data_IF_978129972428
#
_entry.id   IF_978129972428
#
_cell.length_a   1.000
_cell.length_b   1.000
_cell.length_c   1.000
_cell.angle_alpha   90.00
_cell.angle_beta   90.00
_cell.angle_gamma   90.00
#
_symmetry.space_group_name_H-M   'P 1'
#
loop_
_entity.id
_entity.type
_entity.pdbx_description
1 polymer ?
#
# COMPACT_ATOMS: atom_id res chain seq x y z
N UNK A 1 -11.84 -27.82 -11.27
CA UNK A 1 -12.03 -27.65 -10.19
C UNK A 1 -11.41 -27.05 -9.31
N UNK A 2 -9.79 -27.41 -9.41
CA UNK A 2 -8.80 -26.00 -8.99
C UNK A 2 -9.06 -24.77 -9.34
N UNK A 3 -9.36 -24.62 -11.07
CA UNK A 3 -9.71 -22.67 -11.28
C UNK A 3 -11.23 -22.45 -10.58
N UNK A 4 -12.10 -23.09 -10.22
CA UNK A 4 -13.09 -23.24 -9.48
C UNK A 4 -13.09 -22.90 -8.33
N UNK A 5 -11.90 -23.20 -7.58
CA UNK A 5 -12.00 -22.75 -5.81
C UNK A 5 -10.87 -21.63 -6.09
N UNK A 6 -10.16 -21.10 -6.73
CA UNK A 6 -9.55 -20.32 -6.80
C UNK A 6 -10.25 -19.13 -6.94
N UNK A 7 -10.63 -19.16 -8.34
CA UNK A 7 -12.15 -18.04 -8.86
C UNK A 7 -13.41 -18.04 -7.87
N UNK A 8 -13.71 -18.63 -7.15
CA UNK A 8 -15.32 -18.76 -6.56
C UNK A 8 -14.82 -18.45 -5.01
N UNK A 9 -14.08 -19.30 -4.68
CA UNK A 9 -14.47 -20.11 -3.01
C UNK A 9 -13.33 -19.17 -2.52
N UNK A 10 -11.49 -19.05 -2.88
CA UNK A 10 -10.82 -18.40 -2.01
C UNK A 10 -11.31 -16.73 -1.98
N UNK A 11 -11.62 -16.00 -2.65
CA UNK A 11 -11.92 -14.53 -3.12
C UNK A 11 -11.79 -14.71 -1.39
N UNK A 12 -13.78 -14.72 -1.43
CA UNK A 12 -14.25 -15.04 0.11
C UNK A 12 -13.38 -14.98 0.94
N UNK A 13 -12.72 -16.25 1.38
CA UNK A 13 -11.67 -16.57 2.25
C UNK A 13 -11.08 -15.68 2.47
N UNK A 14 -9.73 -15.21 1.40
CA UNK A 14 -8.91 -14.07 1.75
C UNK A 14 -9.52 -12.90 1.93
N UNK A 15 -11.04 -12.24 1.86
CA UNK A 15 -11.18 -10.94 2.07
C UNK A 15 -11.90 -11.13 3.49
N UNK A 16 -12.52 -12.69 4.30
CA UNK A 16 -12.55 -12.71 5.19
C UNK A 16 -11.69 -12.75 6.44
N UNK A 17 -10.46 -13.24 6.06
CA UNK A 17 -9.42 -13.25 6.93
C UNK A 17 -9.01 -12.01 6.53
N UNK A 18 -8.81 -11.27 5.55
CA UNK A 18 -7.68 -10.02 5.53
C UNK A 18 -8.82 -8.71 6.34
N UNK A 19 -9.82 -9.11 6.21
CA UNK A 19 -10.91 -8.03 7.49
C UNK A 19 -10.63 -8.42 8.53
N UNK A 20 -11.11 -10.14 9.09
CA UNK A 20 -10.77 -10.05 10.22
C UNK A 20 -9.57 -9.83 11.21
N UNK A 21 -8.52 -10.11 10.07
CA UNK A 21 -6.96 -9.78 10.81
C UNK A 21 -6.81 -8.24 10.38
N UNK A 22 -7.22 -7.61 10.19
CA UNK A 22 -7.22 -6.29 10.01
C UNK A 22 -7.96 -5.67 11.17
N UNK A 23 -8.82 -6.19 11.72
CA UNK A 23 -9.78 -5.53 12.76
C UNK A 23 -9.33 -5.95 14.00
N UNK A 24 -8.73 -7.27 14.23
CA UNK A 24 -8.04 -7.78 15.19
C UNK A 24 -6.71 -6.42 15.43
N UNK A 25 -5.95 -6.63 14.49
CA UNK A 25 -4.53 -5.84 14.69
C UNK A 25 -4.72 -4.09 14.77
N UNK A 26 -5.94 -3.59 13.99
CA UNK A 26 -6.58 -2.21 14.64
C UNK A 26 -6.86 -2.43 15.98
N UNK A 27 -7.57 -3.33 16.47
CA UNK A 27 -8.49 -3.17 17.88
C UNK A 27 -6.92 -3.21 18.89
N UNK A 28 -6.38 -4.45 19.00
CA UNK A 28 -5.26 -4.40 19.40
C UNK A 28 -4.22 -3.35 19.67
N UNK A 29 -4.18 -2.50 18.80
CA UNK A 29 -3.55 -0.99 18.87
C UNK A 29 -4.47 0.21 19.27
N UNK A 30 -5.38 -0.10 19.14
CA UNK A 30 -6.62 0.88 20.00
C UNK A 30 -6.59 0.75 21.29
N UNK A 31 -6.48 -0.74 21.83
CA UNK A 31 -6.31 -0.92 23.33
C UNK A 31 -5.22 -0.71 23.79
N UNK A 32 -3.91 -0.69 23.33
CA UNK A 32 -2.67 -0.63 23.62
C UNK A 32 -2.61 0.85 24.79
N UNK A 33 -2.71 0.61 25.90
CA UNK A 33 -2.46 1.42 26.85
C UNK A 33 -0.77 2.68 26.56
N UNK A 34 -0.57 3.29 26.18
CA UNK A 34 -0.06 4.37 26.35
C UNK A 34 0.26 5.05 27.80
N UNK A 35 1.22 4.36 28.41
CA UNK A 35 1.43 5.02 29.38
C UNK A 35 2.13 6.73 29.90
N UNK A 36 3.22 6.40 28.68
CA UNK A 36 4.80 7.55 28.34
C UNK A 36 4.54 8.46 27.40
N UNK A 37 4.55 9.62 27.68
CA UNK A 37 4.93 10.92 26.57
C UNK A 37 6.10 10.22 25.87
N UNK A 38 5.87 9.86 24.59
CA UNK A 38 7.38 9.42 23.43
C UNK A 38 7.20 10.77 22.88
N UNK A 39 7.23 11.91 23.16
CA UNK A 39 8.05 12.86 22.16
C UNK A 39 9.63 12.76 21.89
N UNK A 40 9.71 12.18 20.78
CA UNK A 40 11.22 12.03 20.26
C UNK A 40 11.10 13.25 18.86
N UNK A 41 12.18 14.29 19.45
CA UNK A 41 12.10 15.53 18.78
C UNK A 41 11.77 16.76 18.89
N UNK A 42 11.68 18.32 18.65
CA UNK A 42 10.74 19.41 18.94
C UNK A 42 9.39 19.17 17.87
N UNK A 43 8.30 18.18 19.13
CA UNK A 43 7.37 17.75 18.05
C UNK A 43 6.42 19.00 18.07
N UNK A 44 5.65 18.89 16.59
CA UNK A 44 4.46 20.16 16.20
C UNK A 44 3.84 20.74 17.20
N UNK A 45 3.61 21.72 18.24
CA UNK A 45 2.97 22.15 19.39
C UNK A 45 1.28 22.66 18.63
N UNK A 46 1.30 22.28 17.94
CA UNK A 46 0.04 22.56 17.31
C UNK A 46 -1.09 21.37 16.47
N UNK A 47 -1.85 20.91 16.48
CA UNK A 47 -2.29 19.69 15.85
C UNK A 47 -2.33 20.31 14.49
N UNK A 48 -2.85 21.23 13.85
CA UNK A 48 -2.60 21.56 12.55
C UNK A 48 -0.99 21.09 11.86
N UNK A 49 -0.04 21.23 12.94
CA UNK A 49 1.32 20.79 12.79
C UNK A 49 1.70 19.28 12.56
N UNK A 50 1.39 18.68 13.85
CA UNK A 50 1.59 17.60 13.74
C UNK A 50 0.78 16.85 12.47
N UNK A 51 -0.50 17.42 12.04
CA UNK A 51 -1.05 17.02 11.00
C UNK A 51 -0.39 17.34 9.44
N UNK A 52 0.64 18.46 9.70
CA UNK A 52 1.52 18.67 8.27
C UNK A 52 2.38 17.87 8.37
N UNK A 53 3.39 17.54 9.72
CA UNK A 53 4.38 16.08 9.76
C UNK A 53 3.76 15.35 9.35
N UNK A 54 2.42 14.36 9.75
CA UNK A 54 2.31 13.72 9.17
C UNK A 54 1.99 13.39 7.63
N UNK A 55 1.47 14.05 7.23
CA UNK A 55 1.30 14.34 5.34
C UNK A 55 2.56 14.68 5.01
N UNK A 56 3.54 15.37 5.02
CA UNK A 56 4.53 15.42 4.87
C UNK A 56 5.72 14.16 4.72
N UNK A 57 5.50 13.59 6.06
CA UNK A 57 6.23 11.80 6.22
C UNK A 57 5.17 10.93 5.18
N UNK A 58 4.33 10.86 4.97
CA UNK A 58 3.57 9.78 4.30
C UNK A 58 3.57 10.03 2.72
N UNK A 59 3.52 11.24 2.37
CA UNK A 59 3.71 11.68 0.79
C UNK A 59 5.39 11.87 0.31
N UNK A 60 5.92 12.42 1.12
CA UNK A 60 7.50 12.58 0.90
C UNK A 60 8.80 11.77 1.48
N UNK A 61 8.23 11.32 2.41
CA UNK A 61 9.33 10.13 3.44
C UNK A 61 10.32 10.67 3.90
N UNK A 62 10.14 12.24 4.57
CA UNK A 62 10.71 13.15 4.89
C UNK A 62 12.12 12.89 5.67
N UNK A 63 11.49 11.75 6.91
CA UNK A 63 12.72 11.32 7.50
C UNK A 63 13.59 10.36 7.03
N UNK A 64 13.06 9.19 6.30
CA UNK A 64 13.94 8.65 5.01
C UNK A 64 14.76 9.42 3.75
N UNK A 65 14.53 10.27 3.53
CA UNK A 65 14.97 11.12 2.62
C UNK A 65 16.35 11.71 3.31
N UNK A 66 16.00 12.54 4.50
CA UNK A 66 17.42 12.77 5.20
C UNK A 66 18.38 11.61 6.08
N UNK A 67 17.94 9.99 6.08
CA UNK A 67 19.14 8.96 6.61
C UNK A 67 19.19 8.34 5.53
N UNK A 68 18.40 7.90 4.26
CA UNK A 68 19.43 7.72 3.43
C UNK A 68 18.53 7.81 2.37
N UNK A 69 19.21 8.35 0.90
CA UNK A 69 18.92 8.49 -0.10
C UNK A 69 18.76 7.70 -1.21
N UNK A 70 19.76 6.75 -0.85
CA UNK A 70 19.50 5.96 -1.66
C UNK A 70 18.13 4.39 -1.99
N UNK A 71 17.51 4.28 -0.56
CA UNK A 71 16.71 4.08 0.27
C UNK A 71 15.42 4.83 -0.39
N UNK A 72 15.76 5.86 0.16
CA UNK A 72 14.51 6.48 -0.51
C UNK A 72 14.06 6.65 -1.50
N UNK A 73 14.87 7.10 -2.72
CA UNK A 73 14.88 6.83 -3.79
C UNK A 73 14.22 5.22 -4.18
N UNK A 74 14.38 4.95 -4.18
CA UNK A 74 14.00 3.16 -4.25
C UNK A 74 12.35 3.24 -3.91
N UNK A 75 12.68 3.02 -2.37
CA UNK A 75 11.24 2.91 -2.02
C UNK A 75 9.82 4.16 -2.37
N UNK A 76 10.54 5.17 -2.56
CA UNK A 76 9.48 6.47 -2.86
C UNK A 76 8.97 6.16 -4.33
N UNK A 77 9.66 5.43 -4.89
CA UNK A 77 9.10 4.90 -6.55
C UNK A 77 8.60 4.13 -6.83
N UNK A 78 9.36 3.24 -5.78
CA UNK A 78 8.02 1.90 -5.17
C UNK A 78 6.88 2.67 -5.32
N UNK A 79 6.30 3.35 -4.13
CA UNK A 79 5.22 3.05 -3.66
C UNK A 79 4.14 4.60 -4.42
N UNK A 80 4.92 5.34 -5.04
CA UNK A 80 4.36 5.95 -6.38
C UNK A 80 3.96 5.58 -7.38
N UNK A 81 4.50 4.34 -7.80
CA UNK A 81 3.81 3.17 -8.89
C UNK A 81 2.96 2.59 -8.62
N UNK A 82 2.97 1.98 -7.09
CA UNK A 82 2.16 1.06 -6.75
C UNK A 82 0.61 2.43 -6.34
N UNK A 83 0.55 3.27 -6.17
CA UNK A 83 -0.59 3.86 -6.10
C UNK A 83 -0.82 4.17 -7.00
N UNK A 84 -0.35 4.54 -8.49
CA UNK A 84 -0.62 4.51 -9.55
C UNK A 84 -1.19 3.19 -10.39
N UNK A 85 -0.61 2.27 -9.96
CA UNK A 85 -1.08 1.10 -10.29
C UNK A 85 -2.75 0.56 -9.61
N UNK A 86 -2.43 0.46 -8.45
CA UNK A 86 -3.89 0.34 -7.02
C UNK A 86 -4.94 1.06 -7.93
N UNK A 87 -4.94 2.72 -8.04
CA UNK A 87 -5.47 3.37 -8.56
C UNK A 87 -5.75 2.98 -9.98
N UNK A 88 -5.16 2.47 -10.92
CA UNK A 88 -5.57 2.19 -12.54
C UNK A 88 -6.13 1.00 -11.99
N UNK A 89 -6.34 -0.28 -11.22
CA UNK A 89 -7.19 -0.95 -11.55
C UNK A 89 -8.34 -0.92 -10.80
N UNK A 90 -8.64 -0.02 -9.87
CA UNK A 90 -9.78 0.41 -9.04
C UNK A 90 -10.49 1.66 -10.71
N UNK A 91 -9.95 2.31 -10.77
CA UNK A 91 -10.67 3.32 -12.15
C UNK A 91 -10.79 2.45 -13.05
N UNK A 92 -9.50 1.88 -13.87
CA UNK A 92 -9.66 1.13 -14.96
C UNK A 92 -10.53 0.05 -14.93
N UNK A 93 -10.73 -0.93 -14.34
CA UNK A 93 -11.73 -1.95 -14.24
C UNK A 93 -13.15 -1.21 -14.12
N UNK A 94 -13.13 -0.63 -12.96
CA UNK A 94 -14.36 0.23 -12.55
C UNK A 94 -15.09 1.09 -13.82
N UNK A 95 -14.33 1.70 -14.64
CA UNK A 95 -14.98 2.34 -15.58
C UNK A 95 -14.46 2.08 -17.26
N UNK A 96 -13.65 0.86 -17.28
CA UNK A 96 -13.21 0.32 -18.36
C UNK A 96 -12.23 0.61 -19.39
N UNK A 97 -11.00 1.59 -18.15
CA UNK A 97 -10.22 2.21 -18.68
C UNK A 97 -10.87 3.78 -19.06
N UNK A 98 -12.01 4.19 -19.70
CA UNK A 98 -12.55 5.18 -19.84
C UNK A 98 -12.94 6.58 -18.75
N UNK A 99 -11.92 5.96 -17.15
CA UNK A 99 -11.80 7.73 -16.76
C UNK A 99 -11.76 9.10 -17.47
N UNK A 100 -10.88 9.12 -18.21
CA UNK A 100 -10.01 10.30 -18.63
C UNK A 100 -10.92 10.95 -19.75
N UNK A 101 -11.90 10.15 -20.18
CA UNK A 101 -13.57 10.41 -21.35
C UNK A 101 -14.32 10.86 -20.10
N UNK A 102 -15.02 9.79 -19.02
CA UNK A 102 -15.60 10.85 -18.08
C UNK A 102 -15.77 11.62 -17.85
N UNK A 103 -14.39 12.73 -17.52
CA UNK A 103 -14.10 13.90 -16.79
C UNK A 103 -13.94 14.99 -18.14
N UNK A 104 -14.38 14.37 -19.45
CA UNK A 104 -14.59 15.42 -20.40
C UNK A 104 -12.93 15.64 -20.91
N UNK A 105 -11.97 15.07 -20.32
CA UNK A 105 -10.31 15.29 -20.64
C UNK A 105 -9.95 14.74 -22.48
N UNK A 106 -10.43 14.15 -22.76
CA UNK A 106 -10.29 13.16 -24.36
C UNK A 106 -11.80 12.25 -24.46
N UNK A 107 -11.08 11.86 -25.79
CA UNK A 107 -12.31 10.66 -26.57
C UNK A 107 -12.01 9.01 -25.86
N UNK A 108 -12.72 8.20 -26.12
CA UNK A 108 -12.56 6.94 -25.25
C UNK A 108 -11.42 5.82 -25.53
N UNK A 109 -11.20 5.94 -26.70
CA UNK A 109 -10.64 5.40 -27.66
C UNK A 109 -9.13 5.77 -26.82
N UNK A 110 -9.05 7.15 -26.76
CA UNK A 110 -7.57 7.78 -26.05
C UNK A 110 -7.42 7.60 -24.39
N UNK A 111 -8.84 7.57 -24.42
CA UNK A 111 -8.75 7.28 -22.29
C UNK A 111 -8.09 5.84 -22.43
N UNK A 112 -9.13 4.95 -23.30
CA UNK A 112 -8.27 3.82 -23.01
C UNK A 112 -6.97 3.04 -23.49
N UNK A 113 -6.36 4.34 -24.49
CA UNK A 113 -4.97 3.89 -24.63
C UNK A 113 -4.77 4.42 -23.46
N UNK A 114 -4.55 5.62 -23.19
CA UNK A 114 -4.07 6.36 -21.66
C UNK A 114 -3.85 5.01 -20.73
N UNK A 115 -4.54 4.60 -20.44
CA UNK A 115 -4.77 3.81 -19.14
C UNK A 115 -3.88 2.74 -19.79
N UNK A 116 -3.85 1.91 -20.62
CA UNK A 116 -2.92 1.32 -20.98
C UNK A 116 -1.76 1.51 -20.77
N UNK A 117 -1.40 2.72 -21.27
CA UNK A 117 0.09 2.92 -21.40
C UNK A 117 0.84 3.45 -20.06
N UNK A 118 -0.21 4.03 -19.38
CA UNK A 118 -0.04 4.32 -17.91
C UNK A 118 0.12 3.22 -16.97
N UNK A 119 -1.21 2.06 -17.20
CA UNK A 119 -0.57 0.70 -16.52
C UNK A 119 0.32 0.28 -16.81
N UNK A 120 0.87 -0.01 -17.87
CA UNK A 120 2.28 -0.09 -18.62
C UNK A 120 3.41 0.52 -17.82
N UNK A 121 3.65 1.43 -17.88
CA UNK A 121 4.74 2.56 -17.37
C UNK A 121 4.74 2.14 -15.98
N UNK A 122 3.70 2.48 -15.07
CA UNK A 122 3.77 2.13 -13.86
C UNK A 122 4.25 0.78 -13.21
N UNK A 123 3.82 -0.35 -14.10
CA UNK A 123 4.12 -1.47 -13.88
C UNK A 123 5.34 -2.04 -14.16
N UNK A 124 6.35 -1.44 -15.08
CA UNK A 124 7.44 -1.54 -15.27
C UNK A 124 8.56 -0.49 -14.32
N UNK A 125 8.17 0.41 -14.16
CA UNK A 125 8.49 1.29 -12.93
C UNK A 125 8.85 0.72 -11.58
N UNK A 126 7.44 0.10 -10.94
CA UNK A 126 7.37 -0.78 -10.23
C UNK A 126 7.87 -2.06 -10.22
N UNK A 127 8.22 -2.80 -11.29
CA UNK A 127 9.08 -3.93 -10.81
C UNK A 127 10.50 -3.56 -10.99
N UNK A 128 10.86 -2.72 -11.43
CA UNK A 128 12.34 -2.49 -11.34
C UNK A 128 12.76 -1.55 -9.84
N UNK A 129 11.79 -1.02 -9.27
CA UNK A 129 11.86 -0.38 -8.31
C UNK A 129 11.78 -1.66 -6.98
N UNK A 130 10.82 -2.76 -7.31
CA UNK A 130 10.70 -4.16 -6.34
C UNK A 130 12.53 -4.74 -6.67
N UNK A 131 12.59 -4.66 -7.91
CA UNK A 131 14.28 -5.69 -7.72
C UNK A 131 15.07 -4.87 -7.76
N UNK A 132 15.05 -3.49 -7.60
CA UNK A 132 16.51 -2.34 -7.01
C UNK A 132 16.19 -3.01 -5.05
N UNK A 133 15.25 -2.69 -4.61
CA UNK A 133 14.98 -3.05 -3.25
C UNK A 133 15.63 -4.14 -2.50
N UNK A 134 15.17 -5.35 -3.45
CA UNK A 134 15.48 -6.89 -3.31
C UNK A 134 17.11 -6.73 -3.71
N UNK A 135 17.74 -6.62 -4.56
CA UNK A 135 19.19 -6.07 -4.98
C UNK A 135 19.95 -5.61 -3.44
N UNK A 136 19.32 -4.19 -3.04
CA UNK A 136 19.91 -3.56 -1.87
C UNK A 136 19.64 -4.20 -0.57
N UNK A 137 18.44 -5.34 -0.58
CA UNK A 137 18.37 -6.14 0.38
C UNK A 137 19.76 -7.16 0.72
N UNK A 138 19.95 -7.98 -0.49
CA UNK A 138 20.81 -8.80 -0.47
C UNK A 138 22.39 -8.64 -0.10
N UNK A 139 22.37 -6.74 -1.28
CA UNK A 139 23.73 -6.56 -1.49
C UNK A 139 24.31 -5.86 0.14
N UNK A 140 23.87 -4.80 0.62
CA UNK A 140 24.23 -4.50 1.80
C UNK A 140 24.00 -5.31 2.90
N UNK A 141 25.15 -4.96 3.39
CA UNK A 141 25.80 -6.38 4.41
C UNK A 141 24.83 -5.95 5.64
N UNK A 142 24.91 -4.38 5.94
CA UNK A 142 24.22 -4.03 7.25
C UNK A 142 22.49 -4.43 7.08
N UNK A 143 22.16 -4.12 5.99
CA UNK A 143 20.61 -4.65 5.56
C UNK A 143 20.10 -5.93 5.54
N UNK A 144 21.20 -6.53 4.97
CA UNK A 144 20.64 -8.41 5.20
C UNK A 144 20.93 -8.36 6.58
N UNK A 145 22.06 -8.81 7.39
CA UNK A 145 21.98 -8.79 8.98
C UNK A 145 21.14 -8.25 9.99
N UNK A 146 20.06 -7.36 9.29
CA UNK A 146 19.21 -6.75 10.37
C UNK A 146 17.59 -7.19 9.28
N UNK A 147 17.73 -7.95 8.24
CA UNK A 147 16.54 -8.68 7.66
C UNK A 147 16.11 -10.13 8.42
N UNK A 148 14.91 -9.76 8.47
CA UNK A 148 14.22 -11.09 8.70
C UNK A 148 13.98 -11.82 7.29
N UNK A 149 13.33 -13.29 7.21
CA UNK A 149 12.96 -13.87 6.15
C UNK A 149 12.14 -13.48 5.74
N UNK A 150 11.10 -12.81 6.35
CA UNK A 150 9.56 -12.35 5.95
C UNK A 150 9.72 -11.13 4.88
N UNK A 151 11.27 -10.53 5.24
CA UNK A 151 11.25 -9.21 4.41
C UNK A 151 11.49 -9.78 3.14
N UNK A 152 12.62 -10.44 2.63
CA UNK A 152 12.66 -11.25 1.50
C UNK A 152 10.88 -11.98 0.54
N UNK A 153 10.44 -12.72 1.14
CA UNK A 153 9.27 -13.22 0.89
C UNK A 153 7.77 -12.38 0.94
N UNK A 154 8.02 -10.95 1.58
CA UNK A 154 7.33 -10.34 1.16
C UNK A 154 7.90 -9.54 -0.56
N UNK A 155 9.23 -9.45 -0.70
CA UNK A 155 9.26 -8.80 -1.65
C UNK A 155 9.30 -9.66 -3.42
N UNK A 156 9.89 -10.81 -2.78
CA UNK A 156 9.42 -11.63 -3.99
C UNK A 156 8.01 -11.88 -4.44
N UNK A 157 7.05 -12.08 -3.39
CA UNK A 157 5.55 -12.23 -3.81
C UNK A 157 4.98 -11.10 -4.44
N UNK A 158 5.28 -9.49 -3.93
CA UNK A 158 5.66 -8.69 -4.70
C UNK A 158 5.99 -8.21 -6.27
N UNK A 159 6.99 -9.22 -6.19
CA UNK A 159 7.39 -9.43 -7.65
C UNK A 159 6.69 -9.85 -8.26
N UNK A 160 6.22 -11.35 -7.83
CA UNK A 160 5.54 -12.18 -8.30
C UNK A 160 3.91 -11.64 -9.41
N UNK A 161 3.42 -10.82 -8.07
CA UNK A 161 2.37 -10.13 -8.59
C UNK A 161 2.59 -9.45 -9.74
N UNK A 162 3.63 -8.55 -9.55
CA UNK A 162 3.61 -7.55 -10.76
C UNK A 162 4.24 -7.68 -11.92
N UNK A 163 4.99 -8.66 -11.89
CA UNK A 163 5.43 -9.80 -12.87
C UNK A 163 4.12 -10.50 -13.50
N UNK A 164 3.27 -10.62 -12.69
CA UNK A 164 2.04 -11.30 -13.47
C UNK A 164 1.54 -10.74 -14.70
N UNK A 165 1.19 -9.64 -14.00
CA UNK A 165 0.65 -8.55 -14.58
C UNK A 165 1.03 -7.73 -15.54
N UNK A 166 2.27 -7.02 -15.57
CA UNK A 166 3.31 -6.95 -16.60
C UNK A 166 3.13 -7.84 -17.75
N UNK A 167 3.30 -9.25 -17.52
CA UNK A 167 3.16 -10.12 -18.36
C UNK A 167 1.90 -10.02 -19.49
N UNK A 168 0.83 -10.13 -18.86
CA UNK A 168 -0.06 -10.12 -19.39
C UNK A 168 -0.77 -8.99 -20.00
N UNK A 169 0.18 -7.83 -20.03
CA UNK A 169 0.34 -6.52 -20.33
C UNK A 169 0.99 -7.20 -22.10
N UNK A 170 2.14 -7.46 -21.41
CA UNK A 170 3.41 -7.81 -22.71
C UNK A 170 2.85 -8.99 -23.74
N UNK A 171 2.19 -9.72 -22.99
CA UNK A 171 2.29 -10.77 -23.92
C UNK A 171 0.13 -11.10 -24.21
N UNK A 172 -0.44 -10.27 -25.19
CA UNK A 172 -1.57 -10.15 -25.37
C UNK A 172 -2.53 -11.62 -25.41
N UNK A 173 -1.76 -12.31 -25.32
CA UNK A 173 -2.54 -14.03 -26.04
C UNK A 173 -2.71 -14.69 -24.55
N UNK A 174 -2.00 -13.99 -23.70
CA UNK A 174 -2.02 -13.96 -22.29
C UNK A 174 -3.07 -13.58 -21.15
N UNK A 175 -2.89 -12.42 -21.90
CA UNK A 175 -3.61 -11.28 -21.08
C UNK A 175 -5.25 -11.14 -20.96
N UNK A 176 -5.79 -10.76 -20.36
CA UNK A 176 -7.05 -10.26 -19.98
C UNK A 176 -7.90 -8.69 -20.18
N UNK A 177 -8.83 -8.19 -21.16
CA UNK A 177 -9.70 -7.29 -21.26
C UNK A 177 -9.96 -6.85 -19.83
N UNK A 178 -10.11 -5.61 -19.55
CA UNK A 178 -11.24 -4.93 -18.53
C UNK A 178 -12.37 -5.77 -18.11
N UNK A 179 -13.43 -5.58 -19.03
CA UNK A 179 -14.45 -6.35 -18.92
C UNK A 179 -15.13 -7.39 -18.61
N UNK A 180 -14.22 -8.35 -19.10
CA UNK A 180 -14.44 -9.66 -18.35
C UNK A 180 -14.13 -9.76 -17.04
N UNK A 181 -13.06 -9.18 -16.46
CA UNK A 181 -12.50 -9.02 -15.27
C UNK A 181 -13.52 -8.02 -13.91
N UNK A 182 -14.03 -6.80 -14.78
CA UNK A 182 -15.45 -6.47 -14.00
C UNK A 182 -16.31 -7.27 -13.92
N UNK A 183 -16.60 -7.70 -14.64
CA UNK A 183 -17.98 -8.96 -14.73
C UNK A 183 -17.48 -9.84 -13.95
N UNK A 184 -16.37 -10.19 -13.66
CA UNK A 184 -15.83 -11.31 -12.35
C UNK A 184 -15.81 -10.58 -11.20
N UNK A 185 -15.66 -9.40 -10.79
CA UNK A 185 -15.59 -9.08 -9.76
C UNK A 185 -17.16 -8.68 -9.54
N UNK A 186 -17.85 -8.22 -10.17
CA UNK A 186 -19.76 -7.97 -9.87
C UNK A 186 -20.04 -9.48 -9.36
N UNK A 187 -20.04 -10.27 -10.25
CA UNK A 187 -20.09 -11.63 -9.58
C UNK A 187 -19.86 -12.38 -7.98
N UNK A 188 -19.05 -11.48 -7.69
CA UNK A 188 -18.40 -12.08 -6.09
C UNK A 188 -18.97 -10.94 -5.41
N UNK A 189 -19.75 -9.84 -5.98
CA UNK A 189 -20.11 -8.87 -4.52
C UNK A 189 -21.51 -9.05 -4.88
N UNK A 190 -21.86 -9.18 -6.25
CA UNK A 190 -23.72 -9.81 -6.07
C UNK A 190 -23.64 -11.15 -5.51
N UNK A 191 -22.83 -12.01 -4.68
CA UNK A 191 -22.63 -13.54 -4.79
C UNK A 191 -23.10 -14.55 -5.48
N UNK A 192 -23.48 -14.39 -6.51
CA UNK A 192 -23.50 -15.00 -8.24
C UNK A 192 -22.55 -16.12 -8.30
N UNK A 193 -22.65 -17.24 -8.55
CA UNK A 193 -21.80 -18.05 -9.38
C UNK A 193 -21.05 -17.85 -10.50
N UNK A 194 -19.60 -17.98 -10.57
CA UNK A 194 -18.88 -17.86 -12.21
C UNK A 194 -19.26 -19.05 -12.35
N UNK A 195 -19.27 -19.21 -13.19
CA UNK A 195 -20.12 -20.11 -14.29
C UNK A 195 -18.67 -20.54 -15.44
N UNK A 196 -18.68 -21.48 -15.80
CA UNK A 196 -17.25 -22.67 -16.59
C UNK A 196 -17.30 -21.84 -17.59
N UNK A 197 -18.28 -20.81 -18.47
CA UNK A 197 -17.96 -20.02 -19.90
C UNK A 197 -17.77 -18.87 -19.72
N UNK A 198 -17.11 -18.04 -18.14
CA UNK A 198 -16.88 -17.17 -18.12
C UNK A 198 -15.37 -17.30 -18.64
N UNK A 199 -15.04 -16.20 -19.41
CA UNK A 199 -13.86 -15.84 -20.29
C UNK A 199 -12.33 -15.91 -19.22
N UNK A 200 -12.50 -15.54 -17.24
CA UNK A 200 -11.65 -15.40 -16.63
C UNK A 200 -11.46 -17.22 -16.17
N UNK A 201 -12.04 -17.85 -16.52
CA UNK A 201 -12.33 -19.04 -16.39
C UNK A 201 -10.60 -19.84 -16.65
N UNK A 202 -10.55 -19.16 -18.26
CA UNK A 202 -9.58 -19.79 -19.16
C UNK A 202 -8.57 -19.19 -19.36
N UNK A 203 -8.27 -18.20 -18.70
CA UNK A 203 -6.91 -17.65 -18.09
C UNK A 203 -6.04 -17.47 -17.25
N UNK A 204 -4.99 -18.50 -17.69
CA UNK A 204 -4.16 -18.52 -16.64
C UNK A 204 -3.18 -17.64 -15.71
N UNK A 205 -2.33 -16.97 -16.57
CA UNK A 205 -2.06 -16.17 -16.04
C UNK A 205 -3.49 -14.87 -15.14
N UNK A 206 -4.26 -14.83 -15.46
CA UNK A 206 -5.23 -14.07 -14.56
C UNK A 206 -4.99 -14.89 -13.47
N UNK A 207 -5.61 -16.09 -13.27
CA UNK A 207 -5.27 -17.08 -12.26
C UNK A 207 -4.28 -16.90 -11.20
N UNK A 208 -3.31 -16.92 -11.66
CA UNK A 208 -2.10 -16.94 -11.21
C UNK A 208 -1.68 -15.25 -10.52
N UNK A 209 -2.22 -14.39 -11.20
CA UNK A 209 -1.93 -13.04 -10.70
C UNK A 209 -3.12 -13.55 -9.01
N UNK A 210 -4.09 -13.27 -9.68
CA UNK A 210 -5.27 -13.43 -8.70
C UNK A 210 -4.96 -14.12 -7.96
N UNK A 211 -4.48 -15.37 -7.59
CA UNK A 211 -3.84 -16.15 -6.89
C UNK A 211 -2.58 -15.85 -5.55
N UNK A 212 -2.27 -15.14 -6.07
CA UNK A 212 -0.64 -14.44 -5.82
C UNK A 212 -1.16 -13.50 -4.76
N UNK A 213 -2.10 -12.34 -5.36
CA UNK A 213 -3.44 -11.62 -4.83
C UNK A 213 -4.21 -11.72 -3.37
N UNK A 214 -4.60 -13.16 -3.66
CA UNK A 214 -5.34 -13.66 -2.43
C UNK A 214 -4.54 -14.01 -1.61
N UNK A 215 -3.44 -14.42 -2.45
CA UNK A 215 -2.09 -14.70 -0.34
C UNK A 215 -1.65 -13.66 -0.20
N UNK A 216 -1.76 -12.25 -0.87
CA UNK A 216 -1.17 -11.39 0.01
C UNK A 216 -2.35 -10.80 0.36
N UNK A 217 -3.94 -10.70 0.23
CA UNK A 217 -4.43 -10.59 1.20
C UNK A 217 -4.52 -11.20 2.01
N UNK A 218 -4.55 -12.45 2.18
CA UNK A 218 -4.46 -13.48 3.29
C UNK A 218 -3.56 -12.74 4.77
N UNK A 219 -1.71 -12.53 4.08
CA UNK A 219 -0.57 -12.44 4.75
C UNK A 219 -0.38 -11.44 5.24
N UNK A 220 -1.23 -10.00 4.27
CA UNK A 220 -0.99 -8.72 4.84
C UNK A 220 -1.49 -7.95 6.00
N UNK A 221 -2.64 -8.49 6.77
CA UNK A 221 -3.14 -7.60 8.37
C UNK A 221 -1.61 -8.31 8.99
N UNK A 222 -0.73 -9.55 9.24
CA UNK A 222 -0.05 -10.24 9.86
C UNK A 222 1.61 -10.12 9.40
N UNK A 223 1.75 -9.00 8.51
CA UNK A 223 2.76 -8.57 7.89
C UNK A 223 3.29 -7.35 8.05
N UNK A 224 4.56 -6.98 7.70
CA UNK A 224 5.21 -5.81 7.36
C UNK A 224 4.50 -4.85 6.59
N UNK A 225 3.67 -5.04 5.86
CA UNK A 225 2.65 -4.45 4.55
C UNK A 225 1.78 -3.49 5.55
N UNK A 226 1.32 -4.03 6.43
CA UNK A 226 -0.05 -2.98 7.39
C UNK A 226 1.02 -2.21 7.92
N UNK A 227 2.12 -1.65 7.33
CA UNK A 227 2.76 -0.21 7.90
C UNK A 227 2.21 0.85 7.52
N UNK A 228 1.43 0.72 6.32
CA UNK A 228 0.71 2.02 6.03
C UNK A 228 -0.46 2.62 6.84
N UNK A 229 -1.28 1.67 7.48
CA UNK A 229 -1.62 2.12 8.16
C UNK A 229 -1.19 2.04 9.94
N UNK A 230 -0.26 1.76 9.91
CA UNK A 230 0.14 1.62 11.74
C UNK A 230 1.10 3.47 11.61
N UNK A 231 1.74 3.24 10.48
CA UNK A 231 2.25 4.66 10.10
C UNK A 231 1.62 5.70 10.88
N UNK A 232 0.22 5.88 10.41
CA UNK A 232 -0.62 7.43 11.05
C UNK A 232 -1.44 7.39 12.03
N UNK A 233 -1.44 5.46 13.19
CA UNK A 233 -1.45 5.57 14.27
C UNK A 233 -0.48 5.73 15.10
N UNK A 234 0.69 5.33 14.46
CA UNK A 234 1.89 5.79 15.50
C UNK A 234 2.22 6.90 15.37
N UNK A 235 2.41 7.90 14.32
CA UNK A 235 2.39 9.16 13.98
C UNK A 235 1.45 10.00 15.05
N UNK A 236 0.44 9.62 14.93
CA UNK A 236 -1.11 10.46 16.20
C UNK A 236 -0.18 10.58 17.30
N UNK A 237 -0.04 9.01 17.68
CA UNK A 237 0.53 8.86 18.85
C UNK A 237 1.96 9.65 19.40
N UNK A 238 2.86 9.68 18.62
CA UNK A 238 4.02 10.26 18.83
C UNK A 238 3.71 11.93 18.85
N UNK A 239 2.97 12.88 17.68
CA UNK A 239 2.86 14.07 17.43
C UNK A 239 2.02 14.79 17.80
N UNK A 240 1.11 13.85 18.59
CA UNK A 240 -0.07 14.51 19.57
C UNK A 240 0.74 15.34 20.40
N UNK A 241 -0.07 16.92 20.45
CA UNK A 241 0.14 17.38 21.66
C UNK A 241 -0.23 16.99 23.04
N UNK A 242 0.59 16.96 23.93
CA UNK A 242 0.24 16.37 25.41
C UNK A 242 -0.55 17.65 26.08
N UNK A 243 -1.59 17.68 26.37
CA UNK A 243 -1.43 18.52 28.14
C UNK A 243 -1.38 18.36 29.41
N UNK A 244 -1.24 17.30 29.62
CA UNK A 244 -0.67 16.25 31.15
C UNK A 244 0.73 15.82 30.94
N UNK A 245 1.59 15.46 31.81
CA UNK A 245 2.50 15.07 32.14
C UNK A 245 2.46 13.70 31.83
N UNK A 246 3.66 13.17 31.46
CA UNK A 246 3.43 11.96 31.39
C UNK A 246 2.95 10.79 32.84
N UNK A 247 2.42 10.03 32.88
CA UNK A 247 2.05 9.02 34.01
C UNK A 247 3.37 8.84 35.11
N UNK A 248 3.26 9.25 36.32
CA UNK A 248 4.63 8.83 37.04
C UNK A 248 5.62 10.41 37.40
N UNK A 249 5.59 11.41 36.25
CA UNK A 249 5.94 12.69 36.44
C UNK A 249 5.36 13.70 36.72
N UNK A 250 4.05 14.22 38.31
CA UNK A 250 3.74 15.03 38.27
C UNK A 250 4.15 16.27 38.53
N UNK A 251 5.23 16.53 38.44
CA UNK A 251 5.70 17.67 38.34
C UNK A 251 6.49 18.06 37.26
N UNK A 252 6.41 17.23 36.48
CA UNK A 252 7.10 17.62 35.25
C UNK A 252 6.43 18.48 34.55
N UNK A 253 6.95 19.74 34.16
CA UNK A 253 6.75 20.94 33.02
C UNK A 253 5.84 20.49 31.75
N UNK A 254 5.07 19.76 31.68
CA UNK A 254 4.10 19.80 30.57
C UNK A 254 4.30 21.75 29.99
N UNK A 255 5.45 21.83 29.30
CA UNK A 255 6.16 23.02 28.34
C UNK A 255 4.51 23.24 27.58
N UNK A 256 3.87 23.80 27.53
CA UNK A 256 2.50 24.58 26.84
C UNK A 256 2.98 25.49 26.17
N UNK A 257 3.93 24.99 25.04
CA UNK A 257 4.77 25.56 24.30
C UNK A 257 4.12 26.44 23.17
N UNK A 258 3.02 26.12 23.23
CA UNK A 258 2.28 27.84 22.79
C UNK A 258 2.39 29.30 23.89
N UNK A 259 3.11 29.47 24.82
CA UNK A 259 3.41 30.66 25.46
C UNK A 259 4.80 31.41 25.37
N UNK A 260 5.48 30.11 25.08
CA UNK A 260 6.76 30.76 24.62
C UNK A 260 7.36 31.27 22.96
N UNK A 261 7.69 32.96 23.34
CA UNK A 261 7.96 33.28 22.27
C UNK A 261 9.53 33.33 21.92
N UNK A 262 9.89 32.47 22.29
CA UNK A 262 11.67 32.64 21.96
C UNK A 262 11.68 31.21 20.70
N UNK A 263 11.30 31.06 19.96
CA UNK A 263 12.40 30.44 18.75
C UNK A 263 11.91 30.67 17.44
N UNK A 264 13.25 31.98 17.72
CA UNK A 264 13.23 32.23 16.24
C UNK A 264 14.12 31.21 15.64
N UNK A 265 13.58 30.90 14.29
CA UNK A 265 14.35 29.99 13.49
C UNK A 265 15.73 30.55 13.14
N UNK A 266 17.13 29.77 13.68
CA UNK A 266 18.29 29.70 12.96
C UNK A 266 18.38 28.99 12.22
N UNK A 267 18.74 29.95 10.97
CA UNK A 267 19.38 30.13 9.49
C UNK A 267 20.14 28.88 9.24
#
# INVERSE_FOLDING_TARGET
MINYFILQILPYISVAVFIIGLLYRLGRWANARIIHNITLTPAPTTKAGAMLDIAKEATFFRSLFKSDKALWAGAWIMHVALFFILAGHVLGIGLLGRQFAYVGLTSVETSELLSTLLGTFFGIVLLLALFYLLYRRIRINEVRVISAPSDYVMLLLLIGIVAAGNFMRFVPEWGIHYEPVRDYIQHLITFTSITPDMEVMHKPMFIIHLLLVQILLIVFPFSKLLHSVGMFAHRYIINRAYAEPASGLPNAVVKDQAADPKIEPKE
#
